data_IF_134440780644
#
_entry.id   IF_134440780644
#
_cell.length_a   1.000
_cell.length_b   1.000
_cell.length_c   1.000
_cell.angle_alpha   90.00
_cell.angle_beta   90.00
_cell.angle_gamma   90.00
#
_symmetry.space_group_name_H-M   'P 1'
#
loop_
_entity.id
_entity.type
_entity.pdbx_description
1 polymer ?
#
# COMPACT_ATOMS: atom_id res chain seq x y z
N UNK A 1 2.89 -9.01 2.78
CA UNK A 1 2.67 -11.03 3.22
C UNK A 1 0.80 -10.56 3.19
N UNK A 2 0.50 -11.36 2.63
CA UNK A 2 -1.43 -12.52 2.26
C UNK A 2 -1.61 -12.62 3.38
N UNK A 3 -2.90 -12.55 3.69
CA UNK A 3 -3.92 -13.53 4.65
C UNK A 3 -4.77 -14.65 4.08
N UNK A 4 -5.33 -14.19 3.01
CA UNK A 4 -5.78 -15.41 2.31
C UNK A 4 -4.80 -16.42 1.75
N UNK A 5 -5.28 -17.58 1.87
CA UNK A 5 -4.93 -18.95 1.78
C UNK A 5 -4.08 -19.39 2.69
N UNK A 6 -3.98 -18.89 3.90
CA UNK A 6 -2.63 -18.99 5.05
C UNK A 6 -3.95 -19.75 6.08
N UNK A 7 -3.03 -20.28 6.53
CA UNK A 7 -3.13 -21.15 8.41
C UNK A 7 -1.81 -20.28 8.88
N UNK A 8 -2.12 -20.59 9.98
CA UNK A 8 -1.44 -19.56 11.21
C UNK A 8 0.14 -20.32 11.75
N UNK A 9 0.07 -21.60 11.34
CA UNK A 9 0.99 -22.59 11.36
C UNK A 9 2.22 -21.70 10.08
N UNK A 10 1.78 -22.19 9.25
CA UNK A 10 2.16 -21.17 7.48
C UNK A 10 2.99 -19.76 7.72
N UNK A 11 1.81 -18.92 8.76
CA UNK A 11 2.31 -17.35 9.18
C UNK A 11 3.37 -17.88 9.84
N UNK A 12 3.40 -18.54 10.88
CA UNK A 12 4.68 -18.60 11.84
C UNK A 12 6.19 -19.02 11.12
N UNK A 13 5.97 -20.03 10.36
CA UNK A 13 6.72 -20.46 9.20
C UNK A 13 7.55 -19.11 8.86
N UNK A 14 6.79 -18.46 8.44
CA UNK A 14 6.80 -17.26 7.53
C UNK A 14 7.62 -16.84 7.94
N UNK A 15 6.97 -15.75 9.61
CA UNK A 15 7.90 -15.16 10.51
C UNK A 15 8.91 -15.74 10.47
N UNK A 16 9.59 -16.79 11.06
CA UNK A 16 10.97 -17.59 11.44
C UNK A 16 11.78 -17.11 10.26
N UNK A 17 11.09 -17.59 8.92
CA UNK A 17 12.00 -17.31 7.27
C UNK A 17 12.32 -15.57 7.64
N UNK A 18 11.54 -14.97 7.20
CA UNK A 18 12.15 -13.52 7.96
C UNK A 18 12.77 -13.27 9.23
N UNK A 19 12.60 -13.37 10.16
CA UNK A 19 13.82 -13.30 10.60
C UNK A 19 15.07 -13.73 10.92
N UNK A 20 15.19 -14.70 10.31
CA UNK A 20 16.34 -15.43 9.77
C UNK A 20 17.21 -14.90 8.26
N UNK A 21 16.58 -14.32 7.97
CA UNK A 21 17.22 -13.04 6.66
C UNK A 21 17.09 -11.80 6.98
N UNK A 22 16.73 -11.55 8.27
CA UNK A 22 16.92 -10.22 9.08
C UNK A 22 15.69 -9.01 8.26
N UNK A 23 14.90 -9.37 8.40
CA UNK A 23 13.04 -8.92 7.51
C UNK A 23 12.50 -9.09 8.49
N UNK A 24 12.57 -7.33 9.28
CA UNK A 24 11.72 -7.34 10.12
C UNK A 24 10.34 -6.14 9.80
N UNK A 25 10.27 -5.57 8.62
CA UNK A 25 9.17 -5.22 8.25
C UNK A 25 8.21 -5.86 7.83
N UNK A 26 7.01 -5.94 8.22
CA UNK A 26 5.97 -6.76 7.30
C UNK A 26 4.57 -5.68 6.94
N UNK A 27 4.16 -5.45 5.49
CA UNK A 27 2.89 -5.38 5.43
C UNK A 27 2.35 -6.39 4.98
N UNK A 28 0.95 -6.35 6.39
CA UNK A 28 -0.69 -7.17 5.88
C UNK A 28 -1.62 -6.82 5.00
N UNK A 29 -1.70 -7.44 4.59
CA UNK A 29 -2.77 -7.24 3.71
C UNK A 29 -3.75 -8.59 3.51
N UNK A 30 -5.11 -8.58 2.91
CA UNK A 30 -5.58 -9.48 3.05
C UNK A 30 -5.27 -10.55 1.49
N UNK A 31 -5.34 -9.95 0.64
CA UNK A 31 -5.11 -10.24 -0.61
C UNK A 31 -6.28 -10.38 -1.91
N UNK A 32 -6.40 -10.42 -2.78
CA UNK A 32 -7.44 -10.45 -3.90
C UNK A 32 -8.22 -11.64 -3.57
N UNK A 33 -9.26 -11.33 -4.13
CA UNK A 33 -10.40 -12.78 -4.18
C UNK A 33 -10.26 -13.89 -4.68
N UNK A 34 -9.91 -14.68 -4.80
CA UNK A 34 -9.73 -16.15 -5.76
C UNK A 34 -10.53 -15.72 -7.16
N UNK A 35 -10.30 -16.47 -7.99
CA UNK A 35 -11.03 -16.79 -9.40
C UNK A 35 -12.03 -17.92 -9.47
N UNK A 36 -10.88 -19.37 -8.68
CA UNK A 36 -11.95 -20.63 -8.34
C UNK A 36 -11.29 -21.15 -7.35
N UNK A 37 -11.92 -22.39 -6.94
CA UNK A 37 -11.57 -23.10 -5.31
C UNK A 37 -12.76 -22.50 -5.00
N UNK A 38 -12.94 -23.06 -3.71
CA UNK A 38 -13.18 -22.74 -2.35
C UNK A 38 -12.09 -23.11 -1.20
N UNK A 39 -11.84 -22.03 -0.47
CA UNK A 39 -11.17 -21.89 0.39
C UNK A 39 -11.58 -20.30 1.06
N UNK A 40 -12.14 -20.44 2.48
CA UNK A 40 -11.72 -19.25 3.53
C UNK A 40 -10.71 -19.21 4.16
N UNK A 41 -9.91 -18.94 3.90
CA UNK A 41 -8.60 -18.71 5.08
C UNK A 41 -9.05 -17.94 6.52
N UNK A 42 -9.19 -18.44 7.73
CA UNK A 42 -9.13 -18.18 8.98
C UNK A 42 -8.32 -16.92 9.21
N UNK A 43 -7.01 -16.72 8.85
CA UNK A 43 -6.14 -16.12 8.69
C UNK A 43 -6.87 -14.30 8.27
N UNK A 44 -6.85 -13.72 9.31
CA UNK A 44 -7.27 -12.07 8.70
C UNK A 44 -6.24 -11.26 8.71
N UNK A 45 -6.02 -10.26 8.61
CA UNK A 45 -5.03 -9.53 8.67
C UNK A 45 -5.18 -9.08 10.28
N UNK A 46 -5.88 -8.67 11.17
CA UNK A 46 -5.93 -8.17 12.58
C UNK A 46 -4.99 -9.99 12.83
N UNK A 47 -5.66 -10.37 12.93
CA UNK A 47 -4.78 -11.92 13.54
C UNK A 47 -3.31 -12.27 13.42
N UNK A 48 -3.06 -11.74 12.23
CA UNK A 48 -1.68 -11.80 11.60
C UNK A 48 -1.09 -10.74 12.21
N UNK A 49 -1.29 -10.13 12.56
CA UNK A 49 -0.81 -8.48 13.53
C UNK A 49 -0.59 -8.79 14.90
N UNK A 50 -1.59 -9.66 15.78
CA UNK A 50 -2.03 -10.10 16.87
C UNK A 50 -0.57 -11.27 17.06
N UNK A 51 -0.71 -12.04 15.88
CA UNK A 51 0.13 -13.05 15.95
C UNK A 51 1.87 -12.61 16.03
N UNK A 52 2.10 -11.51 15.14
CA UNK A 52 3.19 -11.11 14.84
C UNK A 52 4.08 -10.12 16.21
N UNK A 53 2.84 -9.65 16.70
CA UNK A 53 3.10 -9.74 18.50
C UNK A 53 3.49 -10.02 19.49
N UNK A 54 3.00 -11.03 19.32
CA UNK A 54 2.99 -12.26 20.23
C UNK A 54 4.12 -13.13 19.72
N UNK A 55 4.57 -13.15 18.73
CA UNK A 55 6.12 -13.65 18.69
C UNK A 55 7.27 -12.92 18.82
N UNK A 56 6.91 -12.08 18.70
CA UNK A 56 8.25 -10.62 19.63
C UNK A 56 8.68 -11.12 20.90
N UNK A 57 7.52 -11.84 21.70
CA UNK A 57 8.06 -12.22 22.97
C UNK A 57 8.45 -14.05 22.95
N UNK A 58 8.29 -14.45 22.28
CA UNK A 58 8.80 -15.88 22.16
C UNK A 58 10.63 -16.04 22.01
N UNK A 59 11.06 -16.78 23.00
CA UNK A 59 12.31 -17.24 23.01
C UNK A 59 12.64 -17.48 21.53
N UNK A 60 12.17 -18.57 20.59
CA UNK A 60 12.50 -18.43 19.50
C UNK A 60 12.90 -17.19 18.45
N UNK A 61 12.55 -15.99 18.61
CA UNK A 61 12.83 -14.83 17.88
C UNK A 61 13.74 -14.08 18.71
N UNK A 62 14.27 -14.46 19.87
CA UNK A 62 15.10 -14.03 20.51
C UNK A 62 16.67 -13.63 19.95
N UNK A 63 17.03 -12.63 19.81
CA UNK A 63 17.81 -11.72 19.12
C UNK A 63 17.60 -11.24 17.56
N UNK A 64 16.39 -11.09 17.49
CA UNK A 64 16.06 -10.37 16.14
C UNK A 64 15.33 -8.98 16.48
N UNK A 65 15.49 -8.00 15.84
CA UNK A 65 14.81 -7.11 16.04
C UNK A 65 13.32 -6.63 16.12
N UNK A 66 12.83 -5.82 16.73
CA UNK A 66 11.32 -6.11 17.13
C UNK A 66 10.38 -5.58 15.42
N UNK A 67 9.21 -6.92 15.37
CA UNK A 67 8.86 -6.57 13.64
C UNK A 67 7.70 -5.67 14.35
N UNK A 68 8.07 -4.80 13.05
CA UNK A 68 7.26 -4.00 12.53
C UNK A 68 6.16 -4.26 11.21
N UNK A 69 5.09 -3.79 12.09
CA UNK A 69 3.74 -4.32 11.10
C UNK A 69 3.19 -3.11 10.71
N UNK A 70 2.88 -3.18 9.16
CA UNK A 70 2.43 -2.07 8.35
C UNK A 70 0.91 -2.54 8.27
N UNK A 71 0.15 -1.98 7.57
CA UNK A 71 -1.25 -2.42 7.25
C UNK A 71 -1.48 -1.59 5.71
N UNK A 72 -2.96 -1.84 5.20
CA UNK A 72 -2.99 -1.14 3.92
C UNK A 72 -4.46 -0.25 4.25
N UNK A 73 -5.25 0.81 4.09
CA UNK A 73 -6.09 1.41 4.47
C UNK A 73 -6.78 1.82 2.74
N UNK A 74 -7.85 1.74 2.51
CA UNK A 74 -8.74 2.60 1.24
C UNK A 74 -9.02 3.76 1.59
N UNK A 75 -9.74 5.12 0.92
CA UNK A 75 -10.08 6.31 1.44
C UNK A 75 -11.63 6.34 2.11
N UNK A 76 -11.63 4.75 2.85
CA UNK A 76 -13.07 5.11 3.85
C UNK A 76 -12.64 5.10 5.39
N UNK A 77 -13.57 5.20 6.58
CA UNK A 77 -13.40 4.35 7.99
C UNK A 77 -12.08 3.64 8.37
N UNK A 78 -10.98 4.17 9.03
CA UNK A 78 -10.41 2.80 8.91
C UNK A 78 -10.52 2.12 10.70
N UNK A 79 -10.79 1.18 10.49
CA UNK A 79 -11.10 0.05 11.74
C UNK A 79 -10.22 -0.21 13.08
N UNK A 80 -10.93 0.49 14.05
CA UNK A 80 -10.06 0.96 15.00
C UNK A 80 -8.34 -0.02 15.62
N UNK A 81 -8.61 -1.35 15.03
CA UNK A 81 -7.39 -2.24 15.36
C UNK A 81 -6.56 -2.19 14.28
N UNK A 82 -6.80 -1.12 13.26
CA UNK A 82 -5.66 -0.96 11.85
C UNK A 82 -4.72 0.67 12.76
N UNK A 83 -5.30 1.20 13.39
CA UNK A 83 -4.26 2.05 13.91
C UNK A 83 -3.77 1.77 15.01
N UNK A 84 -3.86 0.74 15.39
CA UNK A 84 -2.76 0.03 16.32
C UNK A 84 -1.39 -0.63 15.45
N UNK A 85 -1.43 -0.49 13.92
CA UNK A 85 -0.21 -0.89 13.18
C UNK A 85 0.72 0.38 13.60
N UNK A 86 2.21 -0.02 13.28
CA UNK A 86 3.08 0.74 13.34
C UNK A 86 3.03 1.46 12.03
N UNK A 87 2.95 1.35 10.87
CA UNK A 87 2.60 2.39 9.78
C UNK A 87 1.51 1.84 8.88
N UNK A 88 1.36 2.83 8.52
CA UNK A 88 0.07 2.71 7.43
C UNK A 88 0.28 3.61 5.68
N UNK A 89 -0.38 2.27 4.33
CA UNK A 89 -0.31 2.77 3.11
C UNK A 89 -1.83 2.97 3.04
N UNK A 90 -2.27 4.35 2.30
CA UNK A 90 -3.14 4.77 2.05
C UNK A 90 -3.22 4.36 0.44
N UNK A 91 -3.83 3.40 0.12
CA UNK A 91 -4.72 2.90 -1.19
C UNK A 91 -4.47 4.01 -2.42
N UNK A 92 -4.27 3.91 -3.26
CA UNK A 92 -3.96 4.68 -4.96
C UNK A 92 -5.37 5.72 -5.05
N UNK A 93 -5.12 6.66 -5.22
CA UNK A 93 -6.41 8.08 -5.83
C UNK A 93 -5.74 8.81 -6.16
N UNK A 94 -5.84 9.23 -7.82
CA UNK A 94 -5.94 10.20 -8.89
C UNK A 94 -6.00 11.86 -8.39
N UNK A 95 -6.66 11.79 -7.00
CA UNK A 95 -7.05 12.64 -6.12
C UNK A 95 -6.31 13.51 -4.78
N UNK A 96 -5.45 14.52 -5.15
CA UNK A 96 -4.93 14.82 -3.72
C UNK A 96 -6.03 15.10 -2.74
N UNK A 97 -7.08 15.69 -3.60
CA UNK A 97 -7.74 16.37 -2.08
C UNK A 97 -8.75 15.49 -1.75
N UNK A 98 -9.09 14.48 -2.32
CA UNK A 98 -9.35 12.97 -1.33
C UNK A 98 -8.71 12.19 -0.52
N UNK A 99 -7.07 12.09 -0.86
CA UNK A 99 -6.05 11.83 0.10
C UNK A 99 -6.35 12.58 1.26
N UNK A 100 -6.09 13.88 1.06
CA UNK A 100 -6.11 15.00 2.18
C UNK A 100 -7.09 14.96 3.12
N UNK A 101 -8.55 14.70 2.49
CA UNK A 101 -9.97 14.85 3.50
C UNK A 101 -10.25 13.48 4.36
N UNK A 102 -9.18 12.40 3.68
CA UNK A 102 -9.20 11.09 3.97
C UNK A 102 -8.26 10.99 5.13
N UNK A 103 -6.46 12.00 4.87
CA UNK A 103 -6.03 12.19 6.08
C UNK A 103 -6.28 13.16 7.27
N UNK A 104 -7.09 14.00 7.34
CA UNK A 104 -7.92 14.59 8.15
C UNK A 104 -8.81 13.72 9.01
N UNK A 105 -9.62 12.37 8.61
CA UNK A 105 -10.57 11.73 9.17
C UNK A 105 -9.83 10.84 10.10
N UNK A 106 -8.49 10.66 9.09
CA UNK A 106 -7.98 9.46 10.54
C UNK A 106 -6.65 9.96 11.12
N UNK A 107 -6.72 9.32 12.63
CA UNK A 107 -5.87 9.74 13.65
C UNK A 107 -5.25 8.22 13.70
N UNK A 108 -3.90 8.58 13.46
CA UNK A 108 -2.67 7.03 13.19
C UNK A 108 -1.53 7.45 14.40
N UNK A 109 -0.77 6.71 14.85
CA UNK A 109 0.32 7.27 15.48
C UNK A 109 1.51 6.86 14.56
N UNK A 110 1.48 6.06 13.75
CA UNK A 110 2.64 6.09 13.00
C UNK A 110 2.72 6.74 11.53
N UNK A 111 3.74 6.20 10.68
CA UNK A 111 3.77 6.81 9.58
C UNK A 111 2.61 6.49 8.62
N UNK A 112 2.39 7.70 7.80
CA UNK A 112 1.05 7.17 6.69
C UNK A 112 1.84 7.51 5.52
N UNK A 113 2.10 6.69 4.61
CA UNK A 113 2.33 6.65 3.20
C UNK A 113 1.43 6.34 2.15
N UNK A 114 1.02 7.54 1.31
CA UNK A 114 0.41 7.97 0.11
C UNK A 114 -0.02 6.90 -0.90
N UNK A 115 -0.49 6.33 -1.21
CA UNK A 115 -0.30 5.58 -2.39
C UNK A 115 -0.16 6.53 -3.75
N UNK A 116 0.74 6.21 -4.51
CA UNK A 116 0.35 6.92 -5.85
C UNK A 116 1.20 5.77 -7.19
N UNK A 117 -0.30 5.71 -8.10
CA UNK A 117 0.18 5.12 -9.23
C UNK A 117 0.26 5.55 -10.63
N UNK A 118 1.27 5.14 -11.48
CA UNK A 118 1.80 5.93 -12.98
C UNK A 118 0.10 4.93 -14.05
N UNK A 119 -0.35 5.70 -14.45
CA UNK A 119 -1.89 5.88 -14.87
C UNK A 119 -1.15 5.09 -16.35
N UNK A 120 -0.78 3.74 -16.96
CA UNK A 120 0.44 3.42 -18.05
C UNK A 120 -0.56 3.78 -19.32
N UNK A 121 -2.06 2.98 -19.53
CA UNK A 121 -2.63 3.60 -20.09
C UNK A 121 -4.07 3.80 -20.31
N UNK A 122 -4.81 3.89 -21.04
CA UNK A 122 -6.44 3.94 -20.62
C UNK A 122 -6.77 2.34 -20.96
N UNK A 123 -6.52 1.63 -21.59
CA UNK A 123 -7.19 -0.27 -20.74
C UNK A 123 -6.38 -0.52 -19.67
N UNK A 124 -5.67 -0.09 -19.16
CA UNK A 124 -5.41 0.06 -17.54
C UNK A 124 -6.48 1.17 -16.92
N UNK A 125 -6.81 2.40 -16.95
CA UNK A 125 -7.81 2.65 -16.55
C UNK A 125 -8.80 2.12 -16.17
N UNK A 126 -9.74 1.61 -17.28
CA UNK A 126 -11.14 0.34 -17.66
C UNK A 126 -10.51 -0.60 -16.28
N UNK A 127 -9.42 -1.37 -16.23
CA UNK A 127 -9.27 -2.15 -15.61
C UNK A 127 -9.27 -1.73 -13.92
N UNK A 128 -8.82 -0.63 -13.60
CA UNK A 128 -8.52 -0.23 -12.30
C UNK A 128 -10.13 0.23 -11.73
N UNK A 129 -11.03 0.73 -12.56
CA UNK A 129 -12.55 1.11 -12.61
C UNK A 129 -13.15 -0.49 -12.24
N UNK A 130 -12.92 -1.18 -12.62
CA UNK A 130 -13.18 -2.59 -12.69
C UNK A 130 -13.22 -3.61 -11.79
N UNK A 131 -11.92 -2.90 -10.98
CA UNK A 131 -11.30 -3.82 -10.19
C UNK A 131 -11.60 -3.30 -8.68
N UNK A 132 -11.33 -2.15 -8.71
CA UNK A 132 -11.58 -1.25 -7.70
C UNK A 132 -12.43 -0.38 -7.00
N UNK A 133 -12.96 -1.09 -6.51
CA UNK A 133 -14.41 0.03 -6.20
C UNK A 133 -14.02 1.13 -5.50
N UNK A 134 -14.98 2.17 -6.04
CA UNK A 134 -14.67 3.97 -5.45
C UNK A 134 -13.32 4.50 -6.10
N UNK A 135 -12.48 3.78 -7.67
CA UNK A 135 -11.64 4.50 -7.83
C UNK A 135 -12.01 5.25 -8.81
N UNK A 136 -11.62 6.56 -8.22
CA UNK A 136 -11.84 7.67 -9.42
C UNK A 136 -10.57 8.25 -10.62
N UNK A 137 -10.57 7.90 -11.30
CA UNK A 137 -9.95 8.23 -12.27
C UNK A 137 -9.83 9.23 -13.53
N UNK A 138 -9.46 11.13 -13.13
CA UNK A 138 -9.66 11.72 -14.22
C UNK A 138 -9.31 11.13 -15.79
N UNK A 139 -10.94 11.83 -16.24
CA UNK A 139 -11.33 11.49 -17.32
C UNK A 139 -10.11 12.63 -18.39
N UNK A 140 -9.86 13.07 -18.27
CA UNK A 140 -8.28 14.29 -18.97
C UNK A 140 -6.95 13.97 -18.97
N UNK A 141 -6.58 13.08 -17.72
CA UNK A 141 -6.10 12.54 -17.24
C UNK A 141 -6.07 10.81 -18.37
N UNK A 142 -6.86 10.01 -18.63
CA UNK A 142 -7.41 8.87 -19.44
C UNK A 142 -7.26 9.49 -20.86
N UNK A 143 -7.59 10.45 -21.30
CA UNK A 143 -7.19 10.95 -22.75
C UNK A 143 -6.06 11.92 -23.08
N UNK A 144 -5.25 11.70 -22.12
CA UNK A 144 -3.82 12.57 -22.11
C UNK A 144 -3.02 11.52 -21.74
N UNK A 145 -3.34 10.17 -21.39
CA UNK A 145 -2.43 8.70 -21.85
C UNK A 145 -2.49 8.07 -23.18
N UNK A 146 -4.04 8.16 -23.05
CA UNK A 146 -4.28 7.84 -25.19
C UNK A 146 -3.24 8.08 -25.87
N UNK A 147 -3.48 9.95 -25.92
CA UNK A 147 -2.71 10.91 -26.71
C UNK A 147 -0.89 10.53 -26.50
N UNK A 148 -0.18 10.67 -25.67
CA UNK A 148 1.31 10.10 -25.04
C UNK A 148 0.92 9.63 -23.57
N UNK A 149 1.28 8.36 -23.47
CA UNK A 149 2.02 7.21 -22.48
C UNK A 149 3.18 7.83 -21.42
N UNK A 150 3.37 8.73 -21.64
CA UNK A 150 4.60 10.03 -20.69
C UNK A 150 3.74 11.13 -19.96
N UNK A 151 2.44 11.27 -20.37
CA UNK A 151 1.43 11.89 -19.39
C UNK A 151 1.28 11.18 -17.70
N UNK A 152 0.90 9.71 -18.48
CA UNK A 152 0.67 9.22 -16.63
C UNK A 152 1.72 8.99 -15.44
N UNK A 153 3.58 9.44 -16.19
CA UNK A 153 4.31 9.39 -15.29
C UNK A 153 4.48 10.67 -15.01
N UNK A 154 4.09 11.82 -15.96
CA UNK A 154 4.20 13.34 -15.21
C UNK A 154 3.32 14.07 -14.49
N UNK A 155 1.78 12.99 -14.45
CA UNK A 155 0.99 13.46 -13.52
C UNK A 155 1.21 12.64 -12.17
N UNK A 156 1.42 11.52 -12.41
CA UNK A 156 2.56 10.59 -11.14
C UNK A 156 3.41 11.64 -10.26
N UNK A 157 4.50 11.96 -11.13
CA UNK A 157 5.38 12.57 -10.61
C UNK A 157 5.16 13.90 -9.83
N UNK A 158 4.00 14.71 -10.65
CA UNK A 158 3.34 15.63 -9.96
C UNK A 158 1.98 15.63 -8.92
N UNK A 159 1.90 14.43 -8.56
CA UNK A 159 1.18 14.14 -7.91
C UNK A 159 2.01 13.67 -6.07
N UNK A 160 2.86 12.65 -6.73
CA UNK A 160 4.58 12.61 -5.64
C UNK A 160 4.90 14.10 -5.01
N UNK A 161 5.03 15.39 -6.17
CA UNK A 161 5.50 16.46 -5.72
C UNK A 161 4.08 17.15 -4.69
N UNK A 162 2.94 17.31 -4.88
CA UNK A 162 2.33 17.54 -4.51
C UNK A 162 1.67 17.08 -3.40
N UNK A 163 2.16 15.60 -2.50
CA UNK A 163 1.78 15.06 -1.84
C UNK A 163 2.77 15.55 -0.87
N UNK A 164 4.33 15.34 -1.25
CA UNK A 164 4.97 15.73 -0.42
C UNK A 164 4.81 17.35 -0.03
N UNK A 165 4.59 18.19 -0.85
CA UNK A 165 4.22 19.61 -0.36
C UNK A 165 3.38 20.08 0.34
N UNK A 166 2.28 18.97 0.57
CA UNK A 166 1.08 19.20 1.57
C UNK A 166 1.31 19.01 3.15
N UNK A 167 2.62 17.84 3.28
CA UNK A 167 2.97 17.91 4.42
C UNK A 167 2.01 16.58 5.66
N UNK A 168 0.97 16.45 4.78
CA UNK A 168 0.29 15.59 5.53
C UNK A 168 0.24 14.31 5.77
N UNK A 169 1.53 13.61 5.24
CA UNK A 169 1.96 12.30 4.74
C UNK A 169 3.93 12.07 4.71
N UNK A 170 3.58 11.16 5.53
CA UNK A 170 5.53 11.19 5.89
C UNK A 170 5.79 10.20 4.72
N UNK A 171 5.30 9.69 3.20
CA UNK A 171 5.80 9.63 2.06
C UNK A 171 4.95 9.64 0.94
N UNK A 172 5.14 8.84 0.02
CA UNK A 172 4.61 8.26 -0.98
C UNK A 172 5.38 6.66 -1.21
N UNK A 173 3.86 6.02 -1.45
CA UNK A 173 4.04 4.30 -1.55
C UNK A 173 3.78 4.45 -3.02
N UNK A 174 4.87 4.47 -4.11
CA UNK A 174 4.81 4.60 -5.73
C UNK A 174 5.12 3.76 -6.45
N UNK A 175 3.86 2.97 -7.23
CA UNK A 175 3.24 2.02 -7.92
C UNK A 175 3.78 2.59 -9.52
N UNK A 176 4.84 2.60 -10.46
CA UNK A 176 5.36 2.87 -11.47
C UNK A 176 4.78 2.23 -12.56
N UNK A 177 3.94 1.01 -12.69
CA UNK A 177 3.93 0.12 -13.74
C UNK A 177 4.99 0.12 -14.80
N UNK A 178 5.69 -0.59 -14.87
CA UNK A 178 7.17 -0.74 -15.55
C UNK A 178 8.00 0.48 -15.55
N UNK A 179 7.42 1.83 -15.37
CA UNK A 179 7.91 3.03 -15.76
C UNK A 179 8.99 3.56 -14.90
N UNK A 180 9.47 2.58 -14.40
CA UNK A 180 10.43 2.94 -12.99
C UNK A 180 11.65 3.93 -13.50
N UNK A 181 11.99 3.79 -14.72
CA UNK A 181 13.19 4.78 -14.78
C UNK A 181 12.53 6.44 -15.09
N UNK A 182 11.48 6.18 -15.76
CA UNK A 182 11.18 7.61 -16.92
C UNK A 182 10.71 8.41 -14.86
N UNK A 183 10.00 7.69 -13.97
CA UNK A 183 9.69 8.00 -12.98
C UNK A 183 10.83 8.54 -12.60
N UNK A 184 11.91 7.84 -12.28
CA UNK A 184 13.44 7.95 -11.56
C UNK A 184 14.11 9.15 -12.28
N UNK A 185 14.06 9.67 -13.63
CA UNK A 185 14.91 10.33 -14.16
C UNK A 185 14.26 11.90 -13.94
N UNK A 186 12.71 11.71 -13.40
CA UNK A 186 12.28 13.31 -13.28
C UNK A 186 12.43 13.39 -11.92
N UNK A 187 11.99 12.65 -10.85
CA UNK A 187 11.93 12.90 -9.13
C UNK A 187 13.52 13.18 -9.14
N UNK A 188 14.34 12.31 -9.35
CA UNK A 188 15.83 12.71 -9.03
C UNK A 188 15.90 14.26 -9.42
N UNK A 189 15.30 15.24 -10.70
CA UNK A 189 15.34 16.23 -11.26
C UNK A 189 15.02 17.33 -10.22
N UNK A 190 13.31 16.86 -9.58
CA UNK A 190 12.77 17.64 -8.99
C UNK A 190 13.11 17.88 -7.26
N UNK A 191 13.99 16.42 -7.23
CA UNK A 191 14.27 16.19 -5.16
C UNK A 191 15.83 16.72 -5.00
N UNK A 192 16.06 16.51 -5.77
CA UNK A 192 18.06 16.83 -5.66
C UNK A 192 17.87 18.74 -5.72
#
# INVERSE_FOLDING_TARGET
MNSRDRNLLGFRRDLLTAAAYGVERFLFVYGDKPTAGGRTSELTVRAMMDETRAASADSVFAGCGPFQVGVAAGLRSVPAWKTAADFMFVQVSYSLENLLRWRESVEVAGPVYAGVMVLASAGMARRLAASIPDIDIPGDLVEAVERDRSAGVAAACEQVLAVRDSGAFDGVHLVPVSRYREVAAILERELN
#
